data_IF_872345213664
#
_entry.id   IF_872345213664
#
_cell.length_a   1.000
_cell.length_b   1.000
_cell.length_c   1.000
_cell.angle_alpha   90.00
_cell.angle_beta   90.00
_cell.angle_gamma   90.00
#
_symmetry.space_group_name_H-M   'P 1'
#
loop_
_entity.id
_entity.type
_entity.pdbx_description
1 polymer ?
#
# COMPACT_ATOMS: atom_id res chain seq x y z
N UNK A 1 -15.38 11.71 7.98
CA UNK A 1 -15.27 10.73 6.68
C UNK A 1 -14.73 9.50 7.24
N UNK A 2 -15.66 8.28 6.95
CA UNK A 2 -15.14 6.66 6.67
C UNK A 2 -14.30 6.55 5.28
N UNK A 3 -13.16 6.51 5.93
CA UNK A 3 -12.19 5.80 5.06
C UNK A 3 -12.59 4.34 5.06
N UNK A 4 -13.22 4.00 3.42
CA UNK A 4 -13.28 2.38 2.93
C UNK A 4 -12.47 1.84 1.92
N UNK A 5 -11.43 1.14 2.15
CA UNK A 5 -10.79 0.56 1.28
C UNK A 5 -11.45 -0.43 0.48
N UNK A 6 -12.86 -0.78 0.49
CA UNK A 6 -13.77 -2.21 -0.16
C UNK A 6 -13.40 -1.85 -1.64
N UNK A 7 -13.62 -0.96 -1.90
CA UNK A 7 -13.42 -0.71 -4.03
C UNK A 7 -12.28 -0.91 -4.37
N UNK A 8 -11.34 -0.37 -3.74
CA UNK A 8 -9.74 -0.46 -4.40
C UNK A 8 -9.60 -2.16 -4.47
N UNK A 9 -10.12 -2.90 -3.01
CA UNK A 9 -9.79 -4.45 -2.75
C UNK A 9 -10.39 -4.65 -4.21
N UNK A 10 -11.93 -4.57 -4.17
CA UNK A 10 -12.36 -5.60 -5.41
C UNK A 10 -12.10 -5.30 -6.61
N UNK A 11 -11.45 -4.60 -7.26
CA UNK A 11 -10.78 -4.08 -8.16
C UNK A 11 -9.42 -4.96 -8.23
N UNK A 12 -8.34 -5.40 -7.47
CA UNK A 12 -7.21 -6.06 -7.11
C UNK A 12 -7.57 -7.32 -7.36
N UNK A 13 -8.55 -7.70 -6.38
CA UNK A 13 -9.23 -9.08 -6.48
C UNK A 13 -10.22 -9.75 -8.13
N UNK A 14 -10.67 -8.89 -8.90
CA UNK A 14 -10.72 -9.38 -10.24
C UNK A 14 -9.78 -9.21 -10.79
N UNK A 15 -8.75 -8.14 -10.78
CA UNK A 15 -7.90 -8.44 -11.79
C UNK A 15 -6.89 -9.30 -11.49
N UNK A 16 -6.46 -10.30 -10.13
CA UNK A 16 -6.16 -11.53 -9.96
C UNK A 16 -6.67 -12.31 -10.46
N UNK A 17 -7.99 -12.33 -10.45
CA UNK A 17 -8.96 -13.62 -10.83
C UNK A 17 -9.17 -13.69 -12.55
N UNK A 18 -8.42 -12.86 -13.36
CA UNK A 18 -8.21 -13.08 -14.37
C UNK A 18 -7.33 -13.97 -15.31
N UNK A 19 -7.85 -14.67 -16.24
CA UNK A 19 -7.10 -15.76 -17.28
C UNK A 19 -6.31 -15.13 -17.11
N UNK A 20 -4.16 -16.18 -16.68
CA UNK A 20 -2.97 -15.31 -17.24
C UNK A 20 -2.62 -14.64 -16.54
N UNK A 21 -3.52 -13.84 -15.26
CA UNK A 21 -2.58 -13.05 -14.36
C UNK A 21 -2.06 -14.17 -13.34
N UNK A 22 -0.61 -13.86 -13.45
CA UNK A 22 0.14 -14.81 -11.84
C UNK A 22 -0.08 -13.97 -11.04
N UNK A 23 0.61 -12.77 -10.88
CA UNK A 23 0.51 -11.96 -9.50
C UNK A 23 0.57 -10.62 -10.15
N UNK A 24 -0.39 -9.71 -9.01
CA UNK A 24 -0.45 -8.55 -9.48
C UNK A 24 0.05 -7.48 -8.36
N UNK A 25 1.04 -6.65 -8.41
CA UNK A 25 1.94 -6.04 -7.55
C UNK A 25 1.54 -4.22 -7.73
N UNK A 26 1.87 -3.96 -6.65
CA UNK A 26 1.34 -2.40 -6.45
C UNK A 26 2.48 -1.55 -6.72
N UNK A 27 3.02 -0.52 -7.32
CA UNK A 27 4.35 0.01 -7.67
C UNK A 27 4.36 1.44 -7.13
N UNK A 28 3.16 2.15 -7.22
CA UNK A 28 2.95 3.44 -6.71
C UNK A 28 3.46 3.93 -5.37
N UNK A 29 3.50 3.21 -4.69
CA UNK A 29 3.35 3.98 -2.67
C UNK A 29 2.37 3.92 -2.56
N UNK A 30 2.04 3.92 -1.59
CA UNK A 30 0.40 3.96 -0.55
C UNK A 30 0.86 4.48 0.72
N UNK A 31 0.19 5.55 1.13
CA UNK A 31 0.40 6.78 2.16
C UNK A 31 -0.35 5.83 3.53
N UNK A 32 1.23 5.52 4.68
CA UNK A 32 1.08 4.51 5.09
C UNK A 32 -0.15 5.06 6.79
N UNK A 33 -0.09 6.84 6.69
CA UNK A 33 -1.49 6.76 7.67
C UNK A 33 -2.94 7.07 6.90
N UNK A 34 -2.92 6.54 5.75
CA UNK A 34 -3.72 6.88 4.78
C UNK A 34 -4.78 4.91 5.52
N UNK A 35 -3.85 4.33 5.31
CA UNK A 35 -4.05 2.53 5.58
C UNK A 35 -4.46 2.89 7.00
N UNK A 36 -3.54 3.28 7.91
CA UNK A 36 -3.74 3.42 9.34
C UNK A 36 -5.22 4.26 9.68
N UNK A 37 -5.51 4.96 9.15
CA UNK A 37 -6.78 5.62 9.00
C UNK A 37 -8.00 4.59 8.94
N UNK A 38 -7.60 3.56 8.23
CA UNK A 38 -9.16 2.43 8.18
C UNK A 38 -8.89 1.51 9.51
N UNK A 39 -9.94 1.58 9.90
CA UNK A 39 -10.46 0.75 11.05
C UNK A 39 -10.11 -0.90 10.49
N UNK A 40 -10.53 -1.09 9.48
CA UNK A 40 -10.42 -2.46 8.67
C UNK A 40 -9.21 -2.54 8.26
N UNK A 41 -8.58 -3.91 9.25
CA UNK A 41 -6.42 -4.34 8.40
C UNK A 41 -7.19 -5.30 7.32
N UNK A 42 -8.36 -5.52 6.81
CA UNK A 42 -7.96 -6.72 5.50
C UNK A 42 -7.84 -6.30 4.56
N UNK A 43 -7.76 -4.55 4.29
CA UNK A 43 -7.21 -4.09 2.91
C UNK A 43 -5.31 -4.53 3.24
N UNK A 44 -5.09 -3.86 4.18
CA UNK A 44 -3.70 -4.37 4.67
C UNK A 44 -3.33 -5.65 4.29
N UNK A 45 -3.91 -6.84 5.18
CA UNK A 45 -3.49 -7.83 5.22
C UNK A 45 -3.49 -8.45 3.71
N UNK A 46 -4.41 -8.07 2.50
CA UNK A 46 -4.63 -8.87 1.15
C UNK A 46 -3.46 -7.93 0.47
N UNK A 47 -3.31 -6.42 1.03
CA UNK A 47 -2.12 -5.66 0.20
C UNK A 47 -0.44 -5.92 0.39
N UNK A 48 -0.37 -6.93 1.37
CA UNK A 48 0.69 -7.32 2.39
C UNK A 48 0.80 -8.91 1.30
N UNK A 49 -0.21 -9.47 1.73
CA UNK A 49 0.10 -11.20 0.85
C UNK A 49 0.02 -11.35 -0.52
N UNK A 50 -1.03 -10.97 -1.11
CA UNK A 50 -1.01 -10.48 -2.63
C UNK A 50 -0.35 -9.94 -3.68
N UNK A 51 -0.29 -8.36 -3.02
CA UNK A 51 0.13 -7.26 -3.70
C UNK A 51 1.61 -6.56 -3.90
N UNK A 52 2.32 -6.93 -2.67
CA UNK A 52 3.76 -6.16 -2.40
C UNK A 52 4.42 -8.03 -2.82
N UNK A 53 5.61 -7.39 -3.41
CA UNK A 53 6.37 -8.57 -3.70
C UNK A 53 7.84 -8.30 -2.59
N UNK A 54 7.88 -8.76 -2.25
CA UNK A 54 9.17 -8.98 -1.31
C UNK A 54 8.59 -8.52 -0.40
N UNK A 55 9.87 -7.46 0.34
CA UNK A 55 9.40 -6.38 2.10
C UNK A 55 8.61 -5.14 1.51
N UNK A 56 7.71 -4.99 2.25
CA UNK A 56 7.37 -3.83 2.11
C UNK A 56 7.83 -2.88 3.11
N UNK A 57 8.67 -1.99 2.58
CA UNK A 57 9.46 -0.75 3.33
C UNK A 57 8.78 0.26 3.11
N UNK A 58 8.32 0.52 4.71
CA UNK A 58 7.57 1.74 5.17
C UNK A 58 8.71 2.43 4.92
N UNK A 59 8.67 3.79 4.21
CA UNK A 59 9.24 5.10 4.67
C UNK A 59 9.49 5.51 5.94
N UNK A 60 10.94 5.96 6.09
CA UNK A 60 11.31 6.67 7.45
C UNK A 60 10.37 7.62 8.48
N UNK A 61 9.59 8.55 7.49
CA UNK A 61 8.41 9.62 7.30
C UNK A 61 7.43 9.84 8.26
N UNK A 62 7.26 8.12 8.20
CA UNK A 62 6.40 7.26 9.80
C UNK A 62 6.63 7.12 11.04
N UNK A 63 8.24 7.53 11.15
CA UNK A 63 8.80 6.84 12.49
C UNK A 63 9.30 8.01 12.72
N UNK A 64 9.89 8.92 12.28
CA UNK A 64 10.74 10.06 12.72
C UNK A 64 10.08 11.51 11.87
N UNK A 65 9.40 12.82 12.61
CA UNK A 65 9.27 14.10 12.21
C UNK A 65 10.23 14.47 11.48
N UNK A 66 11.24 14.44 11.21
CA UNK A 66 11.90 14.71 10.57
C UNK A 66 12.91 14.32 8.64
N UNK A 67 12.30 13.41 8.23
CA UNK A 67 12.81 12.94 7.38
C UNK A 67 12.50 12.98 6.00
N UNK A 68 11.64 14.44 5.63
CA UNK A 68 11.57 14.81 4.70
C UNK A 68 12.47 15.71 4.19
N UNK A 69 13.59 15.96 5.23
CA UNK A 69 14.42 16.78 4.98
C UNK A 69 16.00 15.83 3.77
N UNK A 70 15.68 14.78 3.97
CA UNK A 70 17.00 14.13 3.37
C UNK A 70 16.67 14.04 1.84
N UNK A 71 15.48 13.56 1.09
CA UNK A 71 14.95 13.29 0.18
C UNK A 71 15.15 14.26 -1.02
N UNK A 72 14.75 15.79 -0.36
CA UNK A 72 14.95 16.96 -1.18
C UNK A 72 16.24 17.49 -1.42
N UNK A 73 17.40 16.93 -0.80
CA UNK A 73 18.69 16.98 -1.93
C UNK A 73 19.31 15.96 -2.40
N UNK A 74 19.15 15.78 -3.40
CA UNK A 74 20.12 15.32 -4.46
C UNK A 74 21.04 16.47 -5.03
N UNK A 75 22.30 16.35 -5.09
CA UNK A 75 23.48 16.85 -6.13
C UNK A 75 23.02 16.71 -7.65
#
# INVERSE_FOLDING_TARGET
MIVDHSDYLKILRRVRELPGVKKVFIRSGIRFDYLMADPDDTFFKELVEYHVSGQLKVAPEHCAPNTLAYVLHRP
#
